data_IF_456069594179
#
_entry.id   IF_456069594179
#
_cell.length_a   1.000
_cell.length_b   1.000
_cell.length_c   1.000
_cell.angle_alpha   90.00
_cell.angle_beta   90.00
_cell.angle_gamma   90.00
#
_symmetry.space_group_name_H-M   'P 1'
#
loop_
_entity.id
_entity.type
_entity.pdbx_description
1 polymer ?
#
# COMPACT_ATOMS: atom_id res chain seq x y z
N UNK A 1 -6.91 21.00 -30.63
CA UNK A 1 -8.31 19.89 -30.55
C UNK A 1 -8.26 18.43 -29.67
N UNK A 2 -7.14 18.14 -28.91
CA UNK A 2 -6.15 17.65 -28.07
C UNK A 2 -6.64 17.39 -26.20
N UNK A 3 -7.06 18.84 -26.38
CA UNK A 3 -6.98 18.81 -24.74
C UNK A 3 -8.17 17.94 -24.13
N UNK A 4 -9.47 17.81 -24.50
CA UNK A 4 -10.89 17.13 -23.75
C UNK A 4 -10.51 15.50 -24.07
N UNK A 5 -9.90 14.72 -24.79
CA UNK A 5 -9.76 13.64 -24.87
C UNK A 5 -8.15 13.22 -24.01
N UNK A 6 -7.27 14.00 -23.83
CA UNK A 6 -6.24 14.04 -22.55
C UNK A 6 -7.26 13.78 -21.02
N UNK A 7 -8.13 15.02 -21.03
CA UNK A 7 -8.52 15.54 -19.67
C UNK A 7 -9.76 13.73 -19.58
N UNK A 8 -10.50 13.58 -20.38
CA UNK A 8 -11.33 12.48 -19.80
C UNK A 8 -10.06 11.08 -19.39
N UNK A 9 -8.92 11.26 -20.33
CA UNK A 9 -8.22 9.77 -20.20
C UNK A 9 -7.57 9.85 -18.61
N UNK A 10 -7.49 11.23 -18.41
CA UNK A 10 -6.77 11.09 -16.95
C UNK A 10 -7.43 11.07 -15.61
N UNK A 11 -8.95 11.47 -15.67
CA UNK A 11 -10.04 11.67 -15.03
C UNK A 11 -10.45 9.69 -14.71
N UNK A 12 -10.34 8.88 -15.57
CA UNK A 12 -10.92 7.65 -15.74
C UNK A 12 -9.84 7.04 -14.95
N UNK A 13 -8.51 7.11 -15.13
CA UNK A 13 -7.91 6.93 -14.90
C UNK A 13 -7.40 6.91 -13.54
N UNK A 14 -7.35 8.05 -12.87
CA UNK A 14 -7.63 8.66 -11.60
C UNK A 14 -8.93 7.47 -10.25
N UNK A 15 -9.73 7.75 -11.66
CA UNK A 15 -10.93 6.62 -10.72
C UNK A 15 -10.66 5.28 -10.88
N UNK A 16 -9.92 4.65 -11.49
CA UNK A 16 -8.99 3.68 -11.36
C UNK A 16 -8.71 3.25 -10.45
N UNK A 17 -7.90 4.23 -10.13
CA UNK A 17 -6.89 4.00 -9.28
C UNK A 17 -7.18 4.28 -7.71
N UNK A 18 -8.43 5.16 -7.74
CA UNK A 18 -8.93 4.84 -6.29
C UNK A 18 -9.73 3.88 -6.19
N UNK A 19 -10.52 3.04 -6.98
CA UNK A 19 -11.54 2.26 -7.01
C UNK A 19 -10.44 0.69 -6.82
N UNK A 20 -9.12 0.84 -7.48
CA UNK A 20 -8.16 -0.01 -6.55
C UNK A 20 -7.78 -0.06 -5.54
N UNK A 21 -7.56 1.36 -4.90
CA UNK A 21 -7.24 1.25 -3.23
C UNK A 21 -8.56 1.04 -2.57
N UNK A 22 -9.52 1.39 -2.51
CA UNK A 22 -10.94 1.02 -2.16
C UNK A 22 -11.05 -0.31 -1.97
N UNK A 23 -10.70 -1.66 -3.08
CA UNK A 23 -10.70 -2.70 -2.86
C UNK A 23 -9.84 -3.19 -2.70
N UNK A 24 -8.61 -2.58 -2.25
CA UNK A 24 -7.14 -3.27 -1.59
C UNK A 24 -7.38 -3.31 -0.08
N UNK A 25 -7.58 -2.13 0.14
CA UNK A 25 -8.59 -1.86 1.74
C UNK A 25 -9.32 -2.09 2.21
N UNK A 26 -10.28 -3.17 1.51
CA UNK A 26 -11.08 -3.83 2.02
C UNK A 26 -11.55 -4.92 2.19
N UNK A 27 -9.69 -5.63 0.75
CA UNK A 27 -9.22 -7.26 1.43
C UNK A 27 -8.70 -7.33 2.38
N UNK A 28 -7.59 -6.11 3.04
CA UNK A 28 -7.57 -6.00 3.90
C UNK A 28 -8.26 -6.30 5.35
N UNK A 29 -9.52 -5.23 5.49
CA UNK A 29 -10.45 -5.65 6.18
C UNK A 29 -10.66 -6.46 6.53
N UNK A 30 -11.14 -7.41 5.26
CA UNK A 30 -11.54 -8.84 5.08
C UNK A 30 -10.94 -10.07 5.65
N UNK A 31 -9.41 -9.53 6.21
CA UNK A 31 -8.37 -10.78 5.85
C UNK A 31 -7.42 -10.46 7.22
N UNK A 32 -7.27 -11.29 8.02
CA UNK A 32 -6.71 -11.24 8.94
C UNK A 32 -5.25 -11.68 8.39
N UNK A 33 -4.65 -12.05 7.74
CA UNK A 33 -3.35 -12.20 7.10
C UNK A 33 -2.21 -10.84 6.86
N UNK A 34 -1.67 -11.11 6.80
CA UNK A 34 -0.56 -10.26 6.00
C UNK A 34 0.06 -10.12 4.92
N UNK A 35 0.37 -9.43 4.26
CA UNK A 35 0.90 -9.63 2.46
C UNK A 35 1.76 -10.85 2.09
N UNK A 36 2.73 -10.87 3.42
CA UNK A 36 3.23 -12.43 2.82
C UNK A 36 3.26 -13.24 4.03
N UNK A 37 3.85 -14.07 4.32
CA UNK A 37 4.10 -15.33 5.53
C UNK A 37 5.31 -15.30 5.65
N UNK A 38 6.27 -14.68 6.28
CA UNK A 38 7.48 -14.88 6.43
C UNK A 38 7.74 -16.59 7.52
N UNK A 39 8.05 -17.74 6.27
CA UNK A 39 8.72 -19.03 6.95
C UNK A 39 10.18 -19.14 6.66
N UNK A 40 10.72 -20.53 6.99
CA UNK A 40 12.08 -20.39 6.97
C UNK A 40 12.56 -21.16 6.42
N UNK A 41 13.19 -21.64 5.16
CA UNK A 41 14.17 -23.21 4.77
C UNK A 41 14.79 -23.94 5.26
N UNK A 42 15.16 -25.18 4.70
CA UNK A 42 16.15 -26.07 5.60
C UNK A 42 17.61 -25.27 6.26
N UNK A 43 17.77 -24.22 5.76
CA UNK A 43 19.17 -24.13 6.44
C UNK A 43 18.72 -22.70 7.24
N UNK A 44 17.91 -22.46 7.11
CA UNK A 44 17.31 -21.00 8.19
C UNK A 44 17.02 -19.97 7.84
N UNK A 45 17.06 -19.62 6.19
CA UNK A 45 16.67 -18.14 5.32
C UNK A 45 15.30 -17.84 5.42
N UNK A 46 15.09 -16.59 5.88
CA UNK A 46 14.09 -16.11 5.82
C UNK A 46 13.65 -16.39 4.17
N UNK A 47 12.26 -16.76 4.05
CA UNK A 47 11.53 -16.75 2.62
C UNK A 47 10.12 -16.54 2.79
N UNK A 48 9.10 -15.48 1.85
CA UNK A 48 8.36 -14.88 2.54
C UNK A 48 7.38 -15.61 0.84
N UNK A 49 6.17 -16.24 1.55
CA UNK A 49 5.27 -16.61 0.49
C UNK A 49 3.82 -15.79 0.68
N UNK A 50 3.60 -14.83 -0.53
CA UNK A 50 2.67 -14.25 -0.89
C UNK A 50 1.17 -14.81 -0.56
N UNK A 51 0.33 -13.98 0.19
CA UNK A 51 -0.78 -14.22 0.73
C UNK A 51 -2.05 -13.64 -0.34
N UNK A 52 -2.89 -13.54 -0.45
CA UNK A 52 -3.92 -12.75 -1.04
C UNK A 52 -3.46 -11.45 -0.87
N UNK A 53 -3.13 -11.15 -0.12
CA UNK A 53 -2.93 -9.30 -0.02
C UNK A 53 -1.72 -8.64 -0.81
N UNK A 54 -0.99 -9.71 -1.01
CA UNK A 54 0.34 -9.25 -1.88
C UNK A 54 -0.10 -8.72 -3.31
N UNK A 55 0.68 -7.63 -3.53
CA UNK A 55 0.38 -6.62 -4.80
C UNK A 55 1.92 -6.10 -4.89
N UNK A 56 2.07 -5.94 -6.75
CA UNK A 56 3.33 -5.91 -6.81
C UNK A 56 3.87 -4.45 -6.30
N UNK A 57 5.05 -4.13 -6.74
CA UNK A 57 6.06 -2.88 -6.78
C UNK A 57 4.93 -1.99 -7.33
N UNK A 58 4.90 -2.36 -8.60
CA UNK A 58 4.41 -1.32 -9.78
C UNK A 58 2.95 -0.71 -9.27
N UNK A 59 2.06 -1.79 -8.84
CA UNK A 59 0.86 -0.97 -8.41
C UNK A 59 0.62 -0.34 -7.41
N UNK A 60 1.50 -0.82 -6.14
CA UNK A 60 1.58 -0.39 -4.84
C UNK A 60 2.07 1.42 -5.61
N UNK A 61 2.90 1.59 -6.21
CA UNK A 61 4.11 2.54 -6.87
C UNK A 61 2.75 3.77 -7.27
N UNK A 62 1.81 3.08 -8.29
CA UNK A 62 0.91 3.77 -8.58
C UNK A 62 -0.49 4.12 -7.91
N UNK A 63 -0.75 3.53 -6.65
CA UNK A 63 -1.61 3.99 -6.25
C UNK A 63 -1.08 4.89 -5.19
N UNK A 64 0.30 4.65 -4.53
CA UNK A 64 0.81 5.82 -3.69
C UNK A 64 1.18 7.04 -4.27
N UNK A 65 1.77 7.36 -5.70
CA UNK A 65 1.29 8.41 -6.31
C UNK A 65 0.48 8.89 -6.44
N UNK A 66 -0.85 8.29 -6.29
CA UNK A 66 -2.00 8.71 -6.58
C UNK A 66 -2.31 9.44 -5.49
N UNK A 67 -2.31 8.56 -4.25
CA UNK A 67 -2.83 9.15 -2.54
C UNK A 67 -2.15 10.34 -2.28
N UNK A 68 -0.32 10.47 -2.78
CA UNK A 68 -0.15 10.78 -2.07
C UNK A 68 0.12 12.59 -2.66
N UNK A 69 -0.66 12.68 -4.05
CA UNK A 69 -1.23 13.94 -4.47
C UNK A 69 -2.38 14.10 -4.25
N UNK A 70 -2.78 13.86 -3.46
CA UNK A 70 -4.41 14.04 -2.87
C UNK A 70 -4.24 15.02 -1.57
N UNK A 71 -5.38 15.89 -1.37
CA UNK A 71 -5.14 16.55 -0.08
C UNK A 71 -4.86 15.82 1.48
N UNK A 72 -5.30 16.37 1.90
CA UNK A 72 -4.61 15.72 3.91
C UNK A 72 -6.18 14.82 4.47
N UNK A 73 -7.36 15.76 4.05
CA UNK A 73 -8.55 15.54 4.66
C UNK A 73 -9.25 14.92 3.74
N UNK A 74 -9.15 13.80 3.24
CA UNK A 74 -10.21 12.61 2.44
C UNK A 74 -11.31 12.43 3.07
N UNK A 75 -12.55 12.17 2.50
CA UNK A 75 -13.43 12.14 2.77
C UNK A 75 -13.82 10.69 2.64
N UNK A 76 -13.25 10.14 1.78
CA UNK A 76 -13.23 8.37 1.86
C UNK A 76 -11.97 7.80 3.07
N UNK A 77 -12.82 7.07 3.55
CA UNK A 77 -12.13 6.33 4.73
C UNK A 77 -11.46 5.17 4.51
N UNK A 78 -11.39 4.32 3.01
CA UNK A 78 -10.30 3.98 2.79
C UNK A 78 -8.92 4.44 2.16
N UNK A 79 -9.49 5.45 1.53
CA UNK A 79 -8.26 6.34 0.57
C UNK A 79 -7.66 7.17 1.70
N UNK A 80 -8.75 7.61 3.20
CA UNK A 80 -7.76 8.00 4.30
C UNK A 80 -6.86 7.17 5.10
N UNK A 81 -7.38 5.93 5.51
CA UNK A 81 -6.57 4.34 5.77
C UNK A 81 -4.80 4.80 4.91
N UNK A 82 -5.20 4.15 3.70
CA UNK A 82 -4.41 4.00 2.69
C UNK A 82 -3.10 5.45 2.70
N UNK A 83 -3.53 6.23 2.73
CA UNK A 83 -2.75 7.39 2.96
C UNK A 83 -1.80 7.71 3.98
N UNK A 84 -2.86 7.61 5.36
CA UNK A 84 -2.30 7.45 6.37
C UNK A 84 -1.34 6.47 6.64
N UNK A 85 -1.07 5.42 6.30
CA UNK A 85 0.10 4.08 6.67
C UNK A 85 0.66 4.28 5.40
N UNK A 86 0.50 5.00 4.22
CA UNK A 86 1.78 5.21 3.31
C UNK A 86 2.55 6.59 4.05
N UNK A 87 1.81 7.23 5.01
CA UNK A 87 3.15 8.09 5.80
C UNK A 87 3.86 7.58 6.76
N UNK A 88 2.51 6.73 7.44
CA UNK A 88 3.48 6.50 8.61
C UNK A 88 4.72 5.59 8.70
N UNK A 89 5.08 4.71 7.23
CA UNK A 89 5.66 4.10 7.04
C UNK A 89 6.84 4.86 6.42
N UNK A 90 6.60 5.98 5.79
CA UNK A 90 7.85 6.70 5.18
C UNK A 90 8.12 5.96 4.05
N UNK A 91 7.65 5.35 3.18
CA UNK A 91 7.60 4.56 2.04
C UNK A 91 7.79 5.76 0.76
N UNK A 92 8.67 5.56 -0.14
CA UNK A 92 9.20 5.94 -1.18
C UNK A 92 9.28 5.10 -2.33
N UNK A 93 9.45 5.35 -3.25
CA UNK A 93 9.80 4.94 -4.21
C UNK A 93 11.02 5.19 -5.41
N UNK A 94 11.76 5.02 -5.28
CA UNK A 94 13.32 4.94 -5.97
C UNK A 94 12.99 4.89 -7.30
N UNK A 95 13.78 5.59 -8.48
CA UNK A 95 14.18 5.10 -9.85
C UNK A 95 15.25 4.09 -9.94
N UNK A 96 15.63 4.10 -9.35
CA UNK A 96 17.32 3.18 -8.65
C UNK A 96 17.28 2.40 -8.06
N UNK A 97 16.55 1.72 -7.00
CA UNK A 97 16.75 1.03 -6.13
C UNK A 97 15.10 0.21 -5.37
N UNK A 98 13.95 0.98 -6.90
CA UNK A 98 12.42 0.39 -6.30
C UNK A 98 11.63 1.10 -5.04
N UNK A 99 11.07 0.13 -4.31
CA UNK A 99 10.19 0.56 -3.46
C UNK A 99 11.30 0.64 -2.11
N UNK A 100 11.54 2.07 -1.30
CA UNK A 100 11.84 1.86 -0.44
C UNK A 100 10.93 2.37 0.91
N UNK A 101 11.36 1.53 2.40
CA UNK A 101 11.02 1.66 3.32
C UNK A 101 11.60 1.32 4.64
N UNK A 102 11.98 2.52 5.48
CA UNK A 102 12.75 2.34 6.59
C UNK A 102 12.30 1.27 7.84
N UNK A 103 13.01 0.72 8.23
CA UNK A 103 12.46 -0.06 9.43
C UNK A 103 12.24 1.21 10.61
N UNK A 104 11.58 0.61 11.77
CA UNK A 104 11.22 1.51 12.81
C UNK A 104 12.07 1.73 13.68
N UNK A 105 13.61 1.77 13.71
CA UNK A 105 14.31 2.76 14.40
C UNK A 105 15.04 3.58 13.57
N UNK A 106 14.92 3.30 12.06
CA UNK A 106 15.31 4.69 10.89
C UNK A 106 16.70 3.80 11.00
N UNK A 107 17.28 2.75 11.06
CA UNK A 107 19.11 2.57 11.14
C UNK A 107 19.22 1.30 9.64
N UNK A 108 17.99 0.98 8.78
CA UNK A 108 18.13 0.11 8.13
C UNK A 108 16.96 -0.01 6.87
N UNK A 109 16.98 -0.39 6.17
CA UNK A 109 15.46 -0.38 5.05
C UNK A 109 15.16 -2.08 4.99
N UNK A 110 13.55 -1.99 5.46
CA UNK A 110 13.25 -3.28 5.08
C UNK A 110 13.00 -3.77 3.90
N UNK A 111 13.12 -5.08 3.83
CA UNK A 111 12.82 -5.98 2.39
C UNK A 111 11.20 -5.64 2.36
N UNK A 112 11.01 -5.88 0.16
CA UNK A 112 9.34 -5.45 0.07
C UNK A 112 8.31 -6.06 0.90
N UNK A 113 8.62 -7.24 1.10
CA UNK A 113 7.75 -8.07 1.29
C UNK A 113 7.33 -7.66 2.70
N UNK A 114 8.29 -7.12 3.75
CA UNK A 114 8.32 -6.83 5.40
C UNK A 114 7.23 -5.70 5.17
N UNK A 115 7.60 -4.52 4.02
CA UNK A 115 7.49 -3.32 4.22
C UNK A 115 5.93 -3.26 3.66
N UNK A 116 5.32 -4.29 2.55
CA UNK A 116 4.26 -4.42 2.39
C UNK A 116 3.41 -4.79 3.64
N UNK A 117 4.11 -6.23 4.47
CA UNK A 117 3.12 -6.72 5.92
C UNK A 117 2.96 -5.40 6.59
N UNK A 118 4.02 -4.53 7.20
CA UNK A 118 3.77 -3.18 7.63
C UNK A 118 2.60 -2.69 7.28
N UNK A 119 2.44 -2.31 5.84
CA UNK A 119 1.49 -1.66 5.53
C UNK A 119 -0.21 -1.98 5.26
N UNK A 120 0.00 -3.12 5.16
CA UNK A 120 -1.08 -4.16 5.85
C UNK A 120 -1.83 -3.69 7.37
N UNK A 121 -0.57 -4.20 8.02
CA UNK A 121 -1.03 -4.19 9.46
C UNK A 121 -1.19 -2.38 9.60
N UNK A 122 -0.76 -1.51 9.12
CA UNK A 122 -1.33 0.22 9.61
C UNK A 122 -2.43 0.47 8.89
N UNK A 123 -2.87 0.23 7.91
CA UNK A 123 -4.24 0.30 7.20
C UNK A 123 -5.15 -0.42 8.02
N UNK A 124 -5.21 -1.72 8.55
CA UNK A 124 -5.91 -2.26 9.47
C UNK A 124 -6.00 -1.51 11.05
N UNK A 125 -4.95 -0.45 11.17
CA UNK A 125 -4.90 -0.28 13.20
C UNK A 125 -5.99 0.68 12.49
N UNK A 126 -5.65 1.51 11.44
CA UNK A 126 -6.96 2.59 11.03
C UNK A 126 -8.56 2.29 11.00
N UNK A 127 -8.65 0.82 11.04
CA UNK A 127 -10.13 1.01 11.72
C UNK A 127 -9.98 0.27 12.99
N UNK A 128 -10.50 0.93 13.80
CA UNK A 128 -10.37 0.04 15.66
C UNK A 128 -11.72 -0.70 15.15
N UNK A 129 -11.56 -2.35 15.81
CA UNK A 129 -12.67 -2.85 15.55
C UNK A 129 -13.96 -2.78 16.49
N UNK A 130 -15.10 -2.36 15.28
CA UNK A 130 -16.29 -2.22 16.74
C UNK A 130 -16.52 -2.95 17.71
N UNK A 131 -16.11 -3.21 18.79
CA UNK A 131 -16.58 -3.97 19.93
C UNK A 131 -18.49 -4.09 20.23
N UNK A 132 -18.39 -5.00 19.18
CA UNK A 132 -20.30 -5.39 19.31
C UNK A 132 -20.99 -5.98 20.98
#
# INVERSE_FOLDING_TARGET
MTSHTTFLSDVLRRGEIASQIERYVEAIKASEEPAYNLSHDHDGEPFYCPTSLAISADRLKQMHAFIMDLDDELEDEALGAFQHACRCLGLEFSPLVGMVCLNESEDGYLPPEEALNWLVKNVRAHFPAVQE
#
